data_IF_085919598259
#
_entry.id   IF_085919598259
#
_cell.length_a   1.000
_cell.length_b   1.000
_cell.length_c   1.000
_cell.angle_alpha   90.00
_cell.angle_beta   90.00
_cell.angle_gamma   90.00
#
_symmetry.space_group_name_H-M   'P 1'
#
loop_
_entity.id
_entity.type
_entity.pdbx_description
1 polymer ?
#
# COMPACT_ATOMS: atom_id res chain seq x y z
N UNK A 1 17.28 4.18 53.81
CA UNK A 1 16.38 3.39 53.44
C UNK A 1 15.40 3.45 51.68
N UNK A 2 16.11 2.78 50.76
CA UNK A 2 15.74 2.62 49.33
C UNK A 2 14.09 2.34 48.94
N UNK A 3 13.50 2.87 48.72
CA UNK A 3 11.92 2.75 48.72
C UNK A 3 12.29 1.53 47.44
N UNK A 4 12.36 0.48 46.99
CA UNK A 4 12.15 -0.91 46.24
C UNK A 4 10.46 -0.10 45.17
N UNK A 5 10.85 0.82 44.34
CA UNK A 5 10.04 0.72 43.07
C UNK A 5 9.50 -0.59 42.48
N UNK A 6 8.09 -0.97 42.86
CA UNK A 6 7.36 -2.08 41.96
C UNK A 6 8.24 -1.63 40.56
N UNK A 7 8.48 -2.55 40.12
CA UNK A 7 9.31 -2.96 38.62
C UNK A 7 7.34 -3.16 37.68
N UNK A 8 7.14 -2.49 37.16
CA UNK A 8 5.91 -3.03 36.38
C UNK A 8 6.44 -3.12 35.05
N UNK A 9 7.67 -3.28 35.01
CA UNK A 9 8.29 -4.25 33.72
C UNK A 9 7.84 -5.60 33.56
N UNK A 10 8.27 -6.67 35.02
CA UNK A 10 7.44 -7.84 34.86
C UNK A 10 5.81 -8.30 34.22
N UNK A 11 5.04 -6.89 34.60
CA UNK A 11 3.88 -7.32 33.79
C UNK A 11 3.55 -6.99 32.71
N UNK A 12 4.67 -6.17 31.73
CA UNK A 12 4.46 -5.46 30.65
C UNK A 12 5.04 -6.57 29.61
N UNK A 13 6.05 -7.60 30.17
CA UNK A 13 6.38 -8.45 29.83
C UNK A 13 5.22 -9.67 29.50
N UNK A 14 4.62 -10.16 30.42
CA UNK A 14 3.30 -11.02 30.78
C UNK A 14 2.21 -10.19 30.12
N UNK A 15 1.77 -9.25 30.09
CA UNK A 15 0.74 -8.69 28.83
C UNK A 15 1.14 -8.58 27.21
N UNK A 16 2.85 -8.79 27.28
CA UNK A 16 2.78 -8.69 25.85
C UNK A 16 3.35 -10.14 24.96
N UNK A 17 3.52 -11.34 26.19
CA UNK A 17 3.85 -12.30 25.97
C UNK A 17 2.29 -13.57 24.87
N UNK A 18 1.44 -12.96 25.14
CA UNK A 18 0.17 -13.91 24.44
C UNK A 18 0.50 -12.92 22.68
N UNK A 19 0.94 -12.03 22.16
CA UNK A 19 1.20 -10.78 21.29
C UNK A 19 2.67 -11.54 21.18
N UNK A 20 3.50 -11.64 21.34
CA UNK A 20 4.97 -12.19 20.92
C UNK A 20 4.34 -13.72 20.52
N UNK A 21 3.87 -14.78 21.32
CA UNK A 21 3.43 -16.11 21.08
C UNK A 21 2.96 -16.41 19.59
N UNK A 22 1.93 -15.35 19.71
CA UNK A 22 0.99 -15.30 18.50
C UNK A 22 1.63 -14.74 17.20
N UNK A 23 2.59 -13.72 17.47
CA UNK A 23 3.56 -12.86 16.26
C UNK A 23 4.42 -14.30 15.48
N UNK A 24 5.61 -14.98 16.39
CA UNK A 24 6.37 -16.18 16.54
C UNK A 24 5.76 -17.18 15.59
N UNK A 25 4.67 -17.82 16.14
CA UNK A 25 3.86 -19.09 15.10
C UNK A 25 3.50 -18.47 14.22
N UNK A 26 2.48 -17.24 13.93
CA UNK A 26 1.61 -17.56 13.00
C UNK A 26 2.00 -16.44 12.18
N UNK A 27 2.51 -15.60 12.09
CA UNK A 27 4.27 -14.78 11.60
C UNK A 27 5.41 -14.83 11.25
N UNK A 28 6.04 -14.67 11.99
CA UNK A 28 7.46 -15.17 11.91
C UNK A 28 7.96 -16.72 11.29
N UNK A 29 7.58 -17.51 12.09
CA UNK A 29 7.37 -18.73 11.39
C UNK A 29 6.79 -19.31 10.32
N UNK A 30 6.04 -18.78 9.75
CA UNK A 30 5.36 -18.83 8.38
C UNK A 30 6.37 -18.32 6.83
N UNK A 31 6.52 -17.37 7.60
CA UNK A 31 7.80 -16.37 6.72
C UNK A 31 8.96 -16.71 6.09
N UNK A 32 10.26 -17.13 8.07
CA UNK A 32 10.70 -18.18 7.69
C UNK A 32 10.96 -19.25 7.07
N UNK A 33 9.80 -20.00 6.60
CA UNK A 33 9.66 -21.45 6.63
C UNK A 33 9.30 -21.13 4.84
N UNK A 34 8.46 -19.89 4.35
CA UNK A 34 8.86 -19.47 3.34
C UNK A 34 9.87 -19.46 2.31
N UNK A 35 10.67 -18.71 3.31
CA UNK A 35 12.19 -18.22 3.03
C UNK A 35 13.19 -19.18 2.55
N UNK A 36 12.90 -20.57 3.38
CA UNK A 36 13.60 -22.05 3.45
C UNK A 36 13.26 -22.51 1.94
N UNK A 37 11.77 -22.51 1.79
CA UNK A 37 11.47 -22.94 0.40
C UNK A 37 11.72 -22.43 -0.99
N UNK A 38 11.49 -21.34 -1.17
CA UNK A 38 12.39 -20.47 -2.11
C UNK A 38 13.82 -21.29 -2.11
N UNK A 39 14.95 -21.80 -1.54
CA UNK A 39 16.03 -22.13 -1.94
C UNK A 39 15.51 -24.19 -2.12
N UNK A 40 14.74 -24.63 -2.17
CA UNK A 40 14.44 -25.82 -2.13
C UNK A 40 13.87 -26.21 -3.59
N UNK A 41 13.76 -27.60 -4.18
CA UNK A 41 12.91 -28.08 -4.92
C UNK A 41 11.63 -28.70 -4.96
N UNK A 42 10.94 -28.03 -3.66
CA UNK A 42 9.40 -28.43 -3.29
C UNK A 42 8.77 -28.05 -4.33
N UNK A 43 7.76 -28.89 -4.89
CA UNK A 43 6.61 -28.93 -5.60
C UNK A 43 5.87 -30.15 -6.27
N UNK A 44 4.87 -30.01 -6.69
CA UNK A 44 3.78 -30.64 -6.59
C UNK A 44 2.62 -30.94 -5.19
N UNK A 45 1.54 -31.83 -5.48
CA UNK A 45 0.45 -31.68 -4.59
C UNK A 45 0.64 -32.17 -3.25
N UNK A 46 1.65 -33.33 -3.21
CA UNK A 46 1.64 -34.11 -2.08
C UNK A 46 3.40 -33.29 -1.77
N UNK A 47 3.58 -33.20 -0.32
CA UNK A 47 4.29 -32.50 0.73
C UNK A 47 5.73 -34.03 0.40
N UNK A 48 6.87 -32.90 -0.51
CA UNK A 48 8.06 -33.93 -0.22
C UNK A 48 8.88 -33.62 0.82
N UNK A 49 10.05 -33.85 1.34
CA UNK A 49 10.95 -33.76 2.31
C UNK A 49 11.58 -32.61 1.85
N UNK A 50 12.02 -31.82 2.50
CA UNK A 50 12.84 -30.45 2.04
C UNK A 50 14.17 -31.05 1.86
N UNK A 51 14.25 -30.46 0.42
CA UNK A 51 15.56 -30.73 0.38
C UNK A 51 16.25 -29.48 -0.48
N UNK A 52 17.35 -29.13 -0.38
CA UNK A 52 17.70 -27.85 -0.56
C UNK A 52 18.30 -27.89 -2.02
N UNK A 53 18.54 -26.72 -3.13
CA UNK A 53 18.96 -27.40 -4.38
C UNK A 53 20.46 -27.53 -4.37
N UNK A 54 21.39 -28.02 -4.99
CA UNK A 54 22.82 -27.74 -5.20
C UNK A 54 23.17 -26.47 -5.76
N UNK A 55 22.65 -25.43 -5.98
CA UNK A 55 22.42 -24.35 -6.18
C UNK A 55 20.70 -23.26 -6.08
N UNK A 56 21.53 -22.63 -4.50
CA UNK A 56 20.06 -22.63 -3.89
C UNK A 56 19.66 -21.18 -4.60
N UNK A 57 20.10 -20.39 -5.59
CA UNK A 57 19.59 -19.22 -5.96
C UNK A 57 19.03 -19.82 -7.10
N UNK A 58 19.06 -20.79 -8.01
CA UNK A 58 18.38 -21.25 -8.93
C UNK A 58 17.01 -20.73 -9.23
N UNK A 59 15.83 -20.80 -8.22
CA UNK A 59 14.53 -20.82 -8.47
C UNK A 59 14.20 -19.12 -8.75
N UNK A 60 15.40 -18.33 -8.45
CA UNK A 60 15.49 -16.78 -8.57
C UNK A 60 15.99 -16.22 -9.48
N UNK A 61 17.02 -16.98 -10.09
CA UNK A 61 17.65 -16.78 -11.39
C UNK A 61 16.51 -16.86 -12.57
N UNK A 62 16.10 -18.20 -12.52
CA UNK A 62 15.13 -18.33 -13.26
C UNK A 62 13.84 -17.59 -13.42
N UNK A 63 13.73 -16.93 -12.20
CA UNK A 63 12.15 -16.12 -12.22
C UNK A 63 12.47 -14.68 -12.83
N UNK A 64 13.81 -14.43 -12.31
CA UNK A 64 14.02 -12.81 -13.13
C UNK A 64 14.26 -13.08 -14.74
N UNK A 65 15.30 -14.06 -14.87
CA UNK A 65 15.67 -13.98 -16.23
C UNK A 65 14.74 -14.62 -17.18
N UNK A 66 14.07 -15.84 -16.99
CA UNK A 66 14.33 -17.03 -17.78
C UNK A 66 12.60 -17.09 -17.78
N UNK A 67 11.59 -16.81 -16.83
CA UNK A 67 10.17 -16.17 -16.66
C UNK A 67 9.49 -15.62 -17.13
N UNK A 68 9.14 -15.09 -18.18
CA UNK A 68 8.38 -13.92 -18.67
C UNK A 68 6.99 -12.78 -17.67
N UNK A 69 6.26 -14.65 -17.76
CA UNK A 69 5.16 -14.60 -16.73
C UNK A 69 5.45 -13.40 -15.57
N UNK A 70 6.55 -13.85 -14.59
CA UNK A 70 6.60 -13.00 -13.38
C UNK A 70 7.45 -11.76 -14.16
N UNK A 71 8.08 -11.79 -15.04
CA UNK A 71 8.36 -9.91 -15.07
C UNK A 71 7.32 -9.35 -15.94
N UNK A 72 6.27 -9.78 -16.67
CA UNK A 72 4.72 -9.00 -16.55
C UNK A 72 4.06 -8.92 -15.82
N UNK A 73 4.06 -9.79 -14.83
CA UNK A 73 3.36 -9.52 -13.40
C UNK A 73 4.32 -8.55 -12.52
N UNK A 74 5.28 -8.47 -12.71
CA UNK A 74 5.86 -7.13 -12.06
C UNK A 74 5.35 -5.84 -12.79
N UNK A 75 6.43 -5.67 -13.84
CA UNK A 75 4.97 -4.81 -14.69
C UNK A 75 3.95 -4.03 -14.43
N UNK A 76 2.87 -5.16 -14.82
CA UNK A 76 1.60 -5.38 -14.59
C UNK A 76 1.16 -4.88 -12.94
N UNK A 77 2.18 -5.25 -12.06
CA UNK A 77 1.72 -4.55 -10.68
C UNK A 77 2.15 -2.84 -10.73
N UNK A 78 3.14 -2.55 -11.36
CA UNK A 78 3.91 -1.17 -11.23
C UNK A 78 2.86 -0.25 -11.68
N UNK A 79 2.33 -0.83 -12.99
CA UNK A 79 1.70 -0.07 -13.61
C UNK A 79 0.22 0.08 -12.96
N UNK A 80 -0.61 -1.07 -12.90
CA UNK A 80 -1.96 -0.90 -12.40
C UNK A 80 -1.57 -0.27 -11.10
N UNK A 81 -0.49 -0.17 -9.48
CA UNK A 81 -0.58 0.25 -8.91
C UNK A 81 -0.41 2.03 -8.89
N UNK A 82 0.51 2.37 -10.18
CA UNK A 82 0.93 3.90 -10.22
C UNK A 82 -0.35 4.30 -11.03
N UNK A 83 -0.91 3.84 -11.95
CA UNK A 83 -2.23 4.44 -13.09
C UNK A 83 -3.19 4.27 -11.64
N UNK A 84 -3.53 3.63 -10.30
CA UNK A 84 -4.67 3.95 -9.11
C UNK A 84 -3.80 4.83 -8.66
N UNK A 85 -2.91 4.90 -7.93
CA UNK A 85 -1.69 5.41 -6.43
C UNK A 85 -2.33 7.00 -6.96
N UNK A 86 -1.38 7.40 -8.37
CA UNK A 86 -1.23 8.70 -8.40
C UNK A 86 -2.51 9.58 -8.60
N UNK A 87 -3.79 9.56 -9.05
CA UNK A 87 -5.35 9.88 -9.13
C UNK A 87 -6.00 9.79 -7.69
N UNK A 88 -5.58 8.63 -7.00
CA UNK A 88 -5.98 8.16 -5.42
C UNK A 88 -5.38 9.48 -4.68
N UNK A 89 -3.81 9.80 -4.78
CA UNK A 89 -3.44 10.58 -3.71
C UNK A 89 -3.98 12.05 -3.90
N UNK A 90 -4.12 12.17 -5.33
CA UNK A 90 -4.46 14.02 -6.01
C UNK A 90 -5.39 13.99 -5.12
N UNK A 91 -6.26 13.29 -5.56
CA UNK A 91 -7.95 13.24 -5.36
C UNK A 91 -7.99 13.08 -3.37
N UNK A 92 -7.57 12.79 -2.76
CA UNK A 92 -7.38 12.46 -1.31
C UNK A 92 -6.96 13.86 -0.89
N UNK A 93 -5.60 14.63 -1.71
CA UNK A 93 -5.58 15.92 -0.92
C UNK A 93 -5.95 16.71 -1.07
N UNK A 94 -6.78 16.68 -2.44
CA UNK A 94 -8.03 18.03 -2.95
C UNK A 94 -9.04 18.00 -2.20
N UNK A 95 -9.45 17.23 -1.93
CA UNK A 95 -10.61 16.50 -0.85
C UNK A 95 -10.14 16.91 0.63
N UNK A 96 -8.84 16.60 1.31
CA UNK A 96 -8.50 16.69 2.17
C UNK A 96 -8.54 18.29 2.68
N UNK A 97 -7.80 19.40 1.49
CA UNK A 97 -7.44 20.46 1.44
C UNK A 97 -9.01 21.26 1.74
N UNK A 98 -10.20 20.82 0.49
CA UNK A 98 -11.43 20.90 0.65
C UNK A 98 -12.24 21.07 1.87
N UNK A 99 -11.77 19.54 2.52
CA UNK A 99 -13.00 19.37 4.28
C UNK A 99 -12.04 20.26 5.68
N UNK A 100 -11.12 20.24 5.00
CA UNK A 100 -10.09 21.11 6.36
C UNK A 100 -10.38 22.42 5.77
N UNK A 101 -10.60 23.17 4.84
CA UNK A 101 -10.42 24.74 4.95
C UNK A 101 -11.44 25.37 5.72
N UNK A 102 -10.92 26.21 6.63
CA UNK A 102 -11.54 27.14 7.15
C UNK A 102 -13.08 28.11 6.69
N UNK A 103 -11.76 28.42 5.34
CA UNK A 103 -13.17 29.61 4.83
C UNK A 103 -14.30 29.01 4.52
N UNK A 104 -13.93 27.50 4.08
CA UNK A 104 -15.38 26.86 3.06
C UNK A 104 -15.74 25.87 4.23
N UNK A 105 -17.06 26.61 4.84
CA UNK A 105 -18.14 25.84 5.42
C UNK A 105 -18.78 24.70 4.72
N UNK A 106 -18.24 23.63 4.18
CA UNK A 106 -18.96 22.65 3.62
C UNK A 106 -20.14 22.04 4.66
N UNK A 107 -21.17 22.52 4.07
CA UNK A 107 -22.44 21.90 5.42
C UNK A 107 -22.70 20.08 4.86
N UNK A 108 -22.98 19.48 6.11
CA UNK A 108 -22.86 17.88 5.58
C UNK A 108 -21.57 17.17 5.77
N UNK A 109 -20.58 17.97 6.63
CA UNK A 109 -19.22 16.99 5.77
C UNK A 109 -19.17 15.66 6.23
N UNK A 110 -19.39 15.50 7.59
CA UNK A 110 -19.66 13.91 8.54
C UNK A 110 -20.05 13.20 6.95
N UNK A 111 -21.63 13.72 6.57
CA UNK A 111 -21.79 12.10 5.18
C UNK A 111 -21.24 12.47 4.59
N UNK A 112 -20.68 13.61 3.76
CA UNK A 112 -20.04 12.90 2.68
C UNK A 112 -18.71 12.45 2.97
N UNK A 113 -17.64 12.43 4.13
CA UNK A 113 -16.46 12.02 4.53
C UNK A 113 -16.49 10.43 4.67
N UNK A 114 -18.35 9.62 5.33
CA UNK A 114 -18.83 8.68 5.07
C UNK A 114 -18.89 7.93 3.93
N UNK A 115 -19.72 8.78 2.85
CA UNK A 115 -19.97 8.32 1.56
C UNK A 115 -18.95 7.80 0.34
N UNK A 116 -17.80 9.23 0.61
CA UNK A 116 -16.41 8.62 0.21
C UNK A 116 -16.02 7.55 0.89
N UNK A 117 -15.82 7.16 1.85
CA UNK A 117 -15.04 6.10 2.53
C UNK A 117 -15.72 4.86 2.28
N UNK A 118 -17.03 4.86 2.16
CA UNK A 118 -17.55 3.79 2.20
C UNK A 118 -17.52 2.57 0.80
N UNK A 119 -17.22 2.79 -0.05
CA UNK A 119 -16.36 1.72 -0.85
C UNK A 119 -15.01 0.98 -0.47
N UNK A 120 -14.21 1.44 0.39
CA UNK A 120 -13.64 0.38 1.40
C UNK A 120 -13.93 -0.22 2.20
N UNK A 121 -15.01 -0.44 2.41
CA UNK A 121 -16.05 -0.70 3.44
C UNK A 121 -16.50 -2.76 2.69
N UNK A 122 -16.93 -2.35 1.39
CA UNK A 122 -17.74 -3.34 0.66
C UNK A 122 -16.55 -4.58 0.29
N UNK A 123 -16.53 -6.02 0.53
CA UNK A 123 -15.59 -7.02 -0.22
C UNK A 123 -15.35 -6.70 -1.35
N UNK A 124 -14.10 -6.97 -1.75
CA UNK A 124 -13.92 -6.84 -2.72
C UNK A 124 -14.07 -7.57 -4.00
N UNK A 125 -14.73 -8.80 -3.51
CA UNK A 125 -15.25 -10.20 -4.04
C UNK A 125 -16.63 -9.59 -4.34
N UNK A 126 -17.73 -8.81 -3.39
CA UNK A 126 -18.87 -7.79 -4.39
C UNK A 126 -18.86 -7.05 -5.53
N UNK A 127 -17.73 -6.36 -4.95
CA UNK A 127 -17.25 -5.17 -6.65
C UNK A 127 -17.04 -5.71 -7.05
N UNK A 128 -16.31 -7.09 -7.73
CA UNK A 128 -15.91 -7.43 -8.87
C UNK A 128 -16.69 -7.97 -9.25
N UNK A 129 -17.74 -8.88 -8.70
CA UNK A 129 -19.22 -8.80 -9.41
C UNK A 129 -19.63 -8.11 -10.23
N UNK A 130 -20.41 -6.89 -9.24
CA UNK A 130 -20.47 -5.91 -9.33
C UNK A 130 -19.92 -5.14 -11.13
N UNK A 131 -18.30 -4.92 -10.85
CA UNK A 131 -18.03 -4.54 -12.46
C UNK A 131 -18.10 -4.91 -13.12
N UNK A 132 -18.08 -6.83 -12.68
CA UNK A 132 -18.23 -7.77 -13.89
C UNK A 132 -19.23 -7.87 -14.43
N UNK A 133 -20.65 -7.28 -14.44
CA UNK A 133 -22.17 -7.26 -14.24
C UNK A 133 -21.84 -5.87 -15.19
N UNK A 134 -21.46 -4.80 -14.87
CA UNK A 134 -21.21 -3.50 -15.38
C UNK A 134 -20.87 -3.54 -16.56
N UNK A 135 -19.52 -4.27 -17.32
CA UNK A 135 -18.95 -4.60 -18.56
C UNK A 135 -19.35 -5.44 -19.06
N UNK A 136 -20.18 -6.56 -18.63
CA UNK A 136 -20.83 -7.32 -19.36
C UNK A 136 -21.06 -7.14 -20.76
N UNK A 137 -20.60 -7.88 -21.64
CA UNK A 137 -20.33 -7.90 -22.95
C UNK A 137 -21.57 -9.27 -23.46
N UNK A 138 -22.79 -8.76 -24.22
CA UNK A 138 -22.51 -7.36 -25.21
C UNK A 138 -23.57 -6.28 -24.17
N UNK A 139 -24.62 -6.89 -23.07
CA UNK A 139 -25.53 -6.11 -22.81
C UNK A 139 -25.44 -5.99 -21.66
N UNK A 140 -24.44 -5.18 -21.20
CA UNK A 140 -23.82 -4.73 -19.76
C UNK A 140 -24.21 -3.05 -19.76
N UNK A 141 -24.44 -2.55 -18.46
CA UNK A 141 -25.00 -0.99 -18.02
C UNK A 141 -24.34 -0.23 -18.99
N UNK A 142 -23.26 -0.30 -18.52
CA UNK A 142 -21.76 0.65 -19.61
C UNK A 142 -21.64 0.53 -20.78
N UNK A 143 -22.26 -0.35 -21.48
CA UNK A 143 -22.00 -0.80 -23.11
C UNK A 143 -23.50 0.28 -23.56
N UNK A 144 -24.57 -0.03 -22.69
CA UNK A 144 -25.71 0.39 -22.74
C UNK A 144 -24.93 2.49 -22.75
N UNK A 145 -24.88 2.73 -22.04
CA UNK A 145 -24.70 3.87 -22.10
C UNK A 145 -23.56 4.62 -22.71
N UNK A 146 -22.93 4.48 -23.50
CA UNK A 146 -22.37 4.31 -24.58
C UNK A 146 -22.94 4.09 -25.60
N UNK A 147 -23.46 3.52 -26.10
CA UNK A 147 -24.91 3.43 -27.32
C UNK A 147 -25.44 4.31 -27.55
N UNK A 148 -26.14 4.90 -25.87
CA UNK A 148 -27.12 5.76 -25.32
C UNK A 148 -26.72 7.31 -26.04
N UNK A 149 -25.23 7.71 -25.87
CA UNK A 149 -24.88 9.02 -25.98
C UNK A 149 -23.59 8.84 -26.97
N UNK A 150 -24.13 7.62 -27.93
CA UNK A 150 -23.26 7.85 -29.32
C UNK A 150 -22.45 7.81 -29.36
N UNK A 151 -21.27 7.01 -28.88
CA UNK A 151 -20.07 6.74 -28.16
C UNK A 151 -19.51 5.81 -29.05
N UNK A 152 -20.54 4.69 -29.47
CA UNK A 152 -20.17 3.46 -30.00
C UNK A 152 -21.52 3.12 -31.40
N UNK A 153 -21.36 2.96 -32.54
CA UNK A 153 -22.87 2.31 -32.72
C UNK A 153 -23.19 0.77 -32.19
N UNK A 154 -22.04 -0.10 -31.84
CA UNK A 154 -22.09 -1.43 -31.72
C UNK A 154 -21.49 -1.57 -29.95
N UNK A 155 -21.98 -2.46 -29.52
CA UNK A 155 -21.22 -2.89 -28.03
C UNK A 155 -20.04 -3.18 -28.32
N UNK A 156 -19.19 -2.56 -27.40
CA UNK A 156 -17.61 -2.60 -27.10
C UNK A 156 -16.95 -4.32 -26.10
N UNK A 157 -16.42 -4.87 -26.42
CA UNK A 157 -15.95 -5.92 -24.94
C UNK A 157 -14.79 -5.45 -24.49
N UNK A 158 -14.75 -4.50 -23.65
CA UNK A 158 -14.18 -3.69 -22.73
C UNK A 158 -13.12 -4.50 -22.19
N UNK A 159 -13.65 -5.79 -21.88
CA UNK A 159 -12.72 -6.57 -20.99
C UNK A 159 -11.62 -7.79 -21.10
N UNK A 160 -12.32 -7.22 -22.81
CA UNK A 160 -11.05 -8.62 -24.00
C UNK A 160 -9.85 -7.55 -24.17
N UNK A 161 -9.72 -6.12 -24.24
CA UNK A 161 -8.93 -5.15 -24.54
C UNK A 161 -7.75 -4.75 -23.05
N UNK A 162 -6.65 -5.19 -23.44
CA UNK A 162 -5.89 -5.17 -22.50
C UNK A 162 -5.77 -3.94 -21.55
N UNK A 163 -5.27 -2.80 -22.34
CA UNK A 163 -4.79 -1.68 -21.91
C UNK A 163 -7.00 -1.21 -21.13
N UNK A 164 -7.58 -1.44 -21.70
CA UNK A 164 -9.02 -1.20 -20.99
C UNK A 164 -8.83 -1.80 -19.54
N UNK A 165 -9.05 -3.75 -19.49
CA UNK A 165 -9.30 -4.22 -18.80
C UNK A 165 -8.04 -3.50 -17.66
N UNK A 166 -7.01 -3.50 -17.52
CA UNK A 166 -5.95 -2.84 -17.05
C UNK A 166 -6.58 -1.25 -16.34
N UNK A 167 -7.11 -0.46 -17.10
CA UNK A 167 -7.52 0.74 -16.42
C UNK A 167 -8.55 0.40 -15.63
N UNK A 168 -9.57 -0.36 -16.21
CA UNK A 168 -10.83 -0.65 -15.03
C UNK A 168 -9.98 -1.10 -13.34
N UNK A 169 -9.21 -2.12 -13.38
CA UNK A 169 -8.74 -2.89 -12.55
C UNK A 169 -8.21 -1.45 -11.36
N UNK A 170 -7.41 -0.93 -12.02
CA UNK A 170 -6.71 0.42 -11.51
C UNK A 170 -7.69 1.49 -11.02
N UNK A 171 -8.66 1.79 -11.64
CA UNK A 171 -10.15 2.53 -11.59
C UNK A 171 -11.08 2.27 -9.99
N UNK A 172 -10.95 0.19 -10.40
CA UNK A 172 -11.90 0.00 -9.13
C UNK A 172 -10.75 0.41 -7.80
N UNK A 173 -9.42 -0.31 -7.91
CA UNK A 173 -8.86 0.05 -6.84
C UNK A 173 -8.85 1.95 -6.37
N UNK A 174 -8.47 2.66 -7.19
CA UNK A 174 -8.73 4.03 -7.47
C UNK A 174 -9.81 4.40 -6.04
N UNK A 175 -10.58 3.81 -6.87
CA UNK A 175 -12.45 4.21 -6.23
C UNK A 175 -12.52 3.58 -4.58
N UNK A 176 -11.80 2.84 -4.27
CA UNK A 176 -11.99 1.56 -3.53
C UNK A 176 -11.28 2.40 -2.15
N UNK A 177 -10.03 2.97 -2.58
CA UNK A 177 -9.17 3.38 -1.41
C UNK A 177 -8.75 4.77 -1.29
N UNK A 178 -9.33 5.56 -2.68
CA UNK A 178 -9.31 7.29 -2.14
C UNK A 178 -9.77 7.74 -1.27
N UNK A 179 -11.00 7.42 -0.65
CA UNK A 179 -11.72 8.21 0.59
C UNK A 179 -10.94 7.49 1.95
N UNK A 180 -10.22 6.46 2.01
CA UNK A 180 -9.87 5.84 3.00
C UNK A 180 -8.33 7.05 3.54
N UNK A 181 -7.66 7.13 2.09
CA UNK A 181 -6.41 7.93 1.99
C UNK A 181 -7.47 9.93 2.18
N UNK A 182 -7.71 9.67 1.91
CA UNK A 182 -8.16 10.62 2.42
C UNK A 182 -8.63 10.95 4.15
N UNK A 183 -9.45 10.27 4.86
CA UNK A 183 -9.05 10.31 6.09
C UNK A 183 -7.97 10.45 7.12
N UNK A 184 -7.23 9.23 6.58
CA UNK A 184 -5.67 9.58 6.98
C UNK A 184 -5.29 11.08 7.19
N UNK A 185 -5.76 11.59 6.06
CA UNK A 185 -4.67 12.75 5.64
C UNK A 185 -5.59 13.77 6.59
N UNK A 186 -7.02 13.94 6.53
CA UNK A 186 -7.80 14.45 7.13
C UNK A 186 -7.39 14.69 9.04
N UNK A 187 -7.25 13.31 9.02
CA UNK A 187 -6.68 13.33 10.52
C UNK A 187 -5.19 13.59 11.08
N UNK A 188 -4.62 13.93 9.83
CA UNK A 188 -3.37 14.68 9.93
C UNK A 188 -3.11 15.89 9.98
N UNK A 189 -4.55 16.65 9.24
CA UNK A 189 -4.54 17.84 9.58
C UNK A 189 -4.75 18.41 10.83
N UNK A 190 -6.00 17.90 11.30
CA UNK A 190 -6.88 17.62 12.78
C UNK A 190 -5.22 18.03 13.82
N UNK A 191 -4.13 17.81 13.54
CA UNK A 191 -3.28 17.27 14.75
C UNK A 191 -1.91 18.54 14.68
N UNK A 192 -2.32 18.71 13.43
CA UNK A 192 -1.63 20.69 13.27
C UNK A 192 -2.28 22.04 14.01
N UNK A 193 -1.08 22.45 14.57
CA UNK A 193 -1.02 23.40 15.59
C UNK A 193 -2.26 24.46 15.14
N UNK A 194 -3.65 25.07 15.43
CA UNK A 194 -4.47 26.07 14.95
C UNK A 194 -3.79 26.97 15.08
N UNK A 195 -2.21 27.53 15.88
CA UNK A 195 -1.63 28.59 15.66
C UNK A 195 -1.13 29.13 14.22
N UNK A 196 -1.05 28.31 13.89
CA UNK A 196 -0.11 28.29 12.12
C UNK A 196 -0.96 28.83 11.12
N UNK A 197 -2.24 28.16 11.29
CA UNK A 197 -3.37 28.52 10.69
C UNK A 197 -4.04 29.88 10.54
N UNK A 198 -4.24 30.49 11.84
CA UNK A 198 -4.61 31.62 12.55
C UNK A 198 -3.71 33.17 12.39
N UNK A 199 -2.00 32.31 12.37
CA UNK A 199 -0.86 33.67 11.92
C UNK A 199 -1.13 33.85 10.27
N UNK A 200 -1.15 32.66 9.39
CA UNK A 200 -1.40 32.74 8.07
C UNK A 200 -2.51 33.35 7.79
N UNK A 201 -3.91 33.64 8.62
CA UNK A 201 -4.91 34.44 8.40
C UNK A 201 -4.58 35.54 8.60
N UNK A 202 -4.01 35.84 9.42
CA UNK A 202 -3.63 37.23 9.75
C UNK A 202 -2.41 37.69 8.70
N UNK A 203 -1.70 37.21 8.31
CA UNK A 203 -0.92 37.76 7.31
C UNK A 203 -1.38 37.51 4.95
N UNK A 204 -2.57 37.26 5.57
CA UNK A 204 -3.91 37.40 4.19
C UNK A 204 -3.68 36.41 3.37
N UNK A 205 -3.02 35.05 4.09
CA UNK A 205 -2.85 34.22 2.93
C UNK A 205 -3.79 33.42 2.63
N UNK A 206 -3.90 33.35 1.12
CA UNK A 206 -5.19 32.46 0.82
C UNK A 206 -5.08 30.74 0.82
N UNK A 207 -6.13 30.08 0.75
CA UNK A 207 -6.50 28.88 0.82
C UNK A 207 -5.13 27.99 0.61
N UNK A 208 -5.14 28.18 -0.97
CA UNK A 208 -4.16 27.16 -1.78
C UNK A 208 -2.30 27.70 -1.29
N UNK A 209 -2.22 29.23 -0.77
CA UNK A 209 -0.70 29.49 0.09
C UNK A 209 -0.98 28.51 1.00
N UNK A 210 -1.75 28.31 1.87
CA UNK A 210 -1.76 27.64 3.26
C UNK A 210 -1.88 26.34 2.91
N UNK A 211 -2.17 26.07 1.55
CA UNK A 211 -2.54 24.65 1.72
C UNK A 211 -0.85 23.87 1.16
N UNK A 212 -0.34 24.57 0.41
CA UNK A 212 1.06 24.56 -0.28
C UNK A 212 2.25 25.07 0.55
N UNK A 213 1.94 25.41 1.61
CA UNK A 213 2.98 26.18 2.43
C UNK A 213 2.70 25.60 3.81
N UNK A 214 1.96 25.45 4.35
CA UNK A 214 1.68 24.93 5.69
C UNK A 214 1.10 23.45 5.73
N UNK A 215 -0.33 23.43 5.09
CA UNK A 215 -0.59 22.16 5.77
C UNK A 215 0.35 20.90 4.82
N UNK A 216 0.60 20.99 3.61
CA UNK A 216 1.85 19.66 3.05
C UNK A 216 2.66 19.64 3.69
N UNK A 217 3.70 20.38 3.50
CA UNK A 217 4.70 20.48 4.96
C UNK A 217 4.78 19.74 5.83
N UNK A 218 3.44 20.11 6.74
CA UNK A 218 3.09 19.51 8.27
C UNK A 218 2.84 18.43 8.08
N UNK A 219 2.17 17.90 6.76
CA UNK A 219 1.72 16.54 6.55
C UNK A 219 2.61 15.59 6.24
N UNK A 220 3.65 15.95 6.39
CA UNK A 220 5.44 15.17 5.17
C UNK A 220 4.81 13.87 6.08
N UNK A 221 5.32 13.59 7.63
CA UNK A 221 5.41 12.47 8.38
C UNK A 221 3.87 11.26 8.14
N UNK A 222 2.44 12.15 8.10
CA UNK A 222 1.74 11.15 8.04
C UNK A 222 1.58 10.47 5.87
N UNK A 223 2.34 11.89 5.08
CA UNK A 223 2.22 11.42 3.68
C UNK A 223 3.50 10.22 3.57
N UNK A 224 4.30 10.32 4.23
CA UNK A 224 5.17 8.90 4.57
C UNK A 224 4.59 7.79 4.87
N UNK A 225 3.92 7.92 5.78
CA UNK A 225 3.00 6.81 6.16
C UNK A 225 1.87 6.15 5.05
N UNK A 226 1.32 7.07 4.82
CA UNK A 226 0.50 6.42 3.32
C UNK A 226 1.23 6.05 1.77
N UNK A 227 2.51 7.11 2.45
CA UNK A 227 2.47 6.19 0.65
C UNK A 227 3.73 4.91 1.06
N UNK A 228 4.35 4.67 1.90
CA UNK A 228 4.73 3.28 2.45
C UNK A 228 3.68 2.36 2.95
N UNK A 229 2.35 2.58 3.32
CA UNK A 229 1.61 1.64 3.10
C UNK A 229 0.75 1.44 1.74
N UNK A 230 0.71 2.35 0.76
CA UNK A 230 0.52 1.90 0.03
C UNK A 230 1.18 1.50 -0.90
N UNK A 231 2.68 1.40 -1.18
CA UNK A 231 3.39 0.96 -1.95
C UNK A 231 2.89 -0.51 -1.38
N UNK A 232 3.54 -0.88 0.00
CA UNK A 232 3.12 -2.53 0.55
C UNK A 232 1.89 -2.55 -0.31
N UNK A 233 0.54 -2.28 -0.43
CA UNK A 233 -0.48 -2.45 -0.80
C UNK A 233 -0.54 -2.51 -2.13
N UNK A 234 0.14 -2.03 -3.05
CA UNK A 234 0.09 -1.69 -4.43
C UNK A 234 1.01 -3.05 -5.01
N UNK A 235 2.34 -3.41 -4.35
CA UNK A 235 3.02 -4.44 -4.28
C UNK A 235 1.83 -6.02 -4.09
N UNK A 236 1.33 -6.04 -3.07
CA UNK A 236 0.26 -7.05 -2.58
C UNK A 236 -0.82 -7.21 -3.54
N UNK A 237 -1.00 -6.59 -4.57
CA UNK A 237 -2.04 -6.37 -4.93
C UNK A 237 -3.13 -7.84 -5.59
N UNK A 238 -4.33 -8.43 -4.84
CA UNK A 238 -3.96 -9.94 -5.14
C UNK A 238 -5.44 -9.45 -5.39
N UNK A 239 -6.84 -9.43 -4.29
CA UNK A 239 -7.94 -9.47 -4.69
C UNK A 239 -9.17 -8.97 -6.20
N UNK A 240 -8.62 -7.45 -6.67
CA UNK A 240 -9.75 -7.30 -7.17
C UNK A 240 -8.79 -7.73 -8.52
N UNK A 241 -7.41 -8.09 -8.98
CA UNK A 241 -6.98 -8.58 -10.05
C UNK A 241 -7.39 -10.16 -10.54
N UNK A 242 -7.05 -10.84 -9.34
CA UNK A 242 -8.06 -12.13 -9.28
C UNK A 242 -9.57 -12.73 -9.64
N UNK A 243 -10.71 -11.59 -8.51
CA UNK A 243 -11.55 -11.98 -8.52
C UNK A 243 -12.21 -11.29 -9.69
N UNK A 244 -11.88 -10.10 -10.03
CA UNK A 244 -12.23 -9.83 -11.56
C UNK A 244 -12.07 -10.44 -12.69
N UNK A 245 -10.98 -10.47 -13.31
CA UNK A 245 -10.42 -11.03 -14.53
C UNK A 245 -9.50 -11.84 -14.37
N UNK A 246 -9.13 -12.86 -12.96
CA UNK A 246 -7.85 -13.85 -12.85
C UNK A 246 -6.99 -13.50 -13.41
N UNK A 247 -6.43 -12.19 -14.13
CA UNK A 247 -5.06 -11.99 -13.94
C UNK A 247 -5.56 -11.63 -16.14
N UNK A 248 -6.24 -11.58 -16.39
CA UNK A 248 -6.54 -11.82 -17.56
C UNK A 248 -6.87 -10.14 -18.22
N UNK A 249 -7.23 -9.91 -19.70
CA UNK A 249 -6.86 -10.95 -21.21
C UNK A 249 -5.28 -10.44 -20.82
N UNK A 250 -4.81 -12.12 -21.68
CA UNK A 250 -3.49 -11.94 -22.09
C UNK A 250 -2.43 -12.05 -20.41
N UNK A 251 -2.50 -12.18 -19.70
CA UNK A 251 -1.86 -11.85 -18.28
C UNK A 251 -1.67 -10.55 -17.83
N UNK A 252 -2.37 -9.38 -18.49
CA UNK A 252 -2.78 -8.22 -18.59
C UNK A 252 -2.94 -7.52 -17.47
N UNK A 253 -3.72 -8.29 -16.24
CA UNK A 253 -4.35 -7.34 -15.06
C UNK A 253 -3.41 -8.87 -14.32
N UNK A 254 -2.34 -9.74 -14.49
CA UNK A 254 -1.60 -10.70 -13.92
C UNK A 254 -0.59 -9.65 -12.70
N UNK A 255 -1.10 -9.84 -11.68
CA UNK A 255 -0.27 -8.92 -10.61
C UNK A 255 0.60 -10.02 -10.33
N UNK A 256 1.88 -9.41 -9.57
CA UNK A 256 2.84 -10.90 -8.92
C UNK A 256 2.27 -11.14 -7.64
N UNK A 257 1.18 -11.16 -6.80
CA UNK A 257 0.53 -11.45 -5.96
C UNK A 257 -0.50 -12.61 -6.32
N UNK A 258 -1.41 -12.06 -7.39
CA UNK A 258 -1.99 -13.45 -8.70
C UNK A 258 -1.00 -14.83 -9.02
N UNK A 259 0.46 -14.10 -9.63
CA UNK A 259 1.00 -15.09 -10.26
C UNK A 259 1.50 -15.85 -9.39
N UNK A 260 1.73 -15.43 -7.89
CA UNK A 260 2.55 -16.39 -6.70
C UNK A 260 1.13 -17.11 -6.02
N UNK A 261 -0.01 -16.52 -6.18
CA UNK A 261 -0.39 -17.79 -6.10
C UNK A 261 -0.94 -18.57 -6.86
N UNK A 262 -0.93 -18.24 -8.21
CA UNK A 262 -1.34 -19.29 -9.05
C UNK A 262 0.55 -20.38 -9.14
N UNK A 263 1.71 -19.73 -9.17
CA UNK A 263 2.36 -20.92 -8.88
C UNK A 263 2.49 -22.26 -7.66
N UNK A 264 1.79 -21.42 -6.50
CA UNK A 264 1.27 -21.95 -5.14
C UNK A 264 0.07 -23.47 -5.08
N UNK A 265 -0.86 -22.69 -6.03
CA UNK A 265 -2.27 -22.96 -5.05
C UNK A 265 -2.61 -23.38 -6.91
N UNK A 266 -2.19 -23.06 -8.18
CA UNK A 266 -3.30 -23.76 -9.19
C UNK A 266 -2.06 -24.24 -9.86
N UNK A 267 -2.89 -25.63 -10.56
CA UNK A 267 -2.12 -26.65 -11.45
C UNK A 267 -0.99 -27.47 -11.01
N UNK A 268 0.57 -27.14 -11.15
CA UNK A 268 1.58 -27.80 -10.93
C UNK A 268 1.68 -27.36 -9.73
N UNK A 269 1.36 -26.58 -8.84
CA UNK A 269 1.69 -26.71 -7.47
C UNK A 269 3.33 -26.41 -6.89
N UNK A 270 3.73 -25.46 -7.78
CA UNK A 270 5.33 -24.96 -7.72
C UNK A 270 5.65 -24.08 -6.41
N UNK A 271 5.82 -24.20 -5.55
CA UNK A 271 5.79 -23.78 -4.29
C UNK A 271 6.97 -23.77 -3.94
N UNK A 272 8.51 -24.15 -4.13
CA UNK A 272 9.43 -23.29 -4.68
C UNK A 272 9.06 -21.96 -5.29
N UNK A 273 8.95 -22.06 -6.81
CA UNK A 273 8.90 -20.81 -7.83
C UNK A 273 7.77 -19.60 -6.82
N UNK A 274 6.96 -20.14 -6.23
CA UNK A 274 6.24 -18.94 -5.65
C UNK A 274 6.80 -18.64 -4.44
N UNK A 275 7.72 -19.28 -3.53
CA UNK A 275 8.42 -18.90 -2.29
C UNK A 275 9.48 -17.80 -2.94
N UNK A 276 10.21 -18.34 -3.66
CA UNK A 276 11.21 -17.40 -4.29
C UNK A 276 10.71 -16.23 -4.64
N UNK A 277 9.69 -15.69 -5.60
CA UNK A 277 8.70 -15.03 -6.10
C UNK A 277 8.26 -14.25 -5.04
N UNK A 278 7.58 -14.85 -3.70
CA UNK A 278 7.30 -14.29 -2.56
C UNK A 278 8.54 -13.20 -1.48
N UNK A 279 9.66 -14.02 -1.52
CA UNK A 279 10.67 -12.78 -1.35
C UNK A 279 11.51 -12.43 -1.84
N UNK A 280 11.46 -12.52 -3.71
CA UNK A 280 11.45 -11.02 -4.53
C UNK A 280 10.83 -9.76 -4.08
N UNK A 281 9.36 -10.39 -4.15
CA UNK A 281 8.66 -8.96 -3.46
C UNK A 281 8.75 -8.32 -2.39
N UNK A 282 9.15 -9.38 -1.54
CA UNK A 282 9.57 -8.87 0.20
C UNK A 282 10.67 -7.82 -0.09
N UNK A 283 11.80 -7.80 -0.19
CA UNK A 283 13.19 -7.44 -0.67
C UNK A 283 12.62 -5.72 -1.33
N UNK A 284 11.92 -6.22 -2.65
CA UNK A 284 11.19 -4.89 -3.19
C UNK A 284 10.39 -4.60 -2.13
N UNK A 285 9.53 -4.34 -0.95
CA UNK A 285 8.61 -3.75 -0.59
C UNK A 285 9.67 -3.24 0.32
N UNK A 286 10.91 -3.89 0.76
CA UNK A 286 11.28 -3.11 1.92
C UNK A 286 12.99 -2.26 1.39
N UNK A 287 13.48 -2.17 0.05
CA UNK A 287 13.89 -1.82 -0.46
C UNK A 287 13.30 -0.07 -1.03
N UNK A 288 12.04 -0.98 -1.63
CA UNK A 288 11.17 0.61 -1.60
C UNK A 288 10.92 1.64 -0.76
N UNK A 289 10.35 0.54 0.29
CA UNK A 289 10.07 1.48 1.63
C UNK A 289 11.31 2.32 2.02
N UNK A 290 12.39 1.73 2.35
CA UNK A 290 13.35 1.97 2.99
C UNK A 290 13.99 3.25 2.25
N UNK A 291 13.43 3.48 1.27
CA UNK A 291 13.80 4.59 -0.20
C UNK A 291 13.26 5.44 0.06
N UNK A 292 12.03 5.27 0.14
CA UNK A 292 10.65 6.49 0.64
C UNK A 292 11.22 6.94 2.07
N UNK A 293 11.26 6.21 2.93
CA UNK A 293 11.55 7.14 4.28
C UNK A 293 13.08 7.45 4.33
N UNK A 294 13.74 7.16 3.55
CA UNK A 294 14.73 8.08 3.21
C UNK A 294 15.14 9.32 2.70
N UNK A 295 14.07 9.36 1.58
CA UNK A 295 13.84 10.54 0.70
C UNK A 295 13.05 11.51 1.52
N UNK A 296 12.13 10.96 2.48
CA UNK A 296 10.76 11.80 2.54
C UNK A 296 11.63 12.28 4.77
N UNK A 297 12.40 11.51 5.07
CA UNK A 297 13.02 11.95 6.17
C UNK A 297 13.30 13.55 6.28
N UNK A 298 12.62 13.89 7.35
CA UNK A 298 12.67 14.84 7.85
C UNK A 298 14.10 15.52 8.59
N UNK A 299 14.86 16.30 7.48
CA UNK A 299 16.50 16.52 7.14
C UNK A 299 16.55 17.70 8.80
N UNK A 300 15.75 18.67 8.76
CA UNK A 300 15.52 19.66 9.91
C UNK A 300 15.59 18.70 11.39
N UNK A 301 14.08 18.01 11.28
CA UNK A 301 14.36 17.51 12.87
C UNK A 301 15.64 16.39 13.05
N UNK A 302 16.25 16.20 12.07
CA UNK A 302 17.73 14.94 12.22
C UNK A 302 18.84 15.95 12.55
N UNK A 303 18.83 17.36 11.80
CA UNK A 303 19.82 18.37 11.85
C UNK A 303 19.75 19.20 13.26
N UNK A 304 18.78 19.46 13.83
CA UNK A 304 17.88 19.37 15.44
C UNK A 304 18.72 18.31 16.34
N UNK A 305 17.81 17.22 16.30
CA UNK A 305 18.68 16.40 17.05
C UNK A 305 20.19 16.03 17.19
N UNK A 306 20.91 16.35 15.80
CA UNK A 306 22.57 15.59 15.74
C UNK A 306 22.99 17.47 16.80
N UNK A 307 22.05 18.35 16.22
CA UNK A 307 22.63 19.92 17.22
C UNK A 307 22.74 19.53 18.55
N UNK A 308 21.19 18.82 19.54
CA UNK A 308 21.65 18.70 20.62
C UNK A 308 21.74 17.71 20.97
N UNK A 309 22.26 16.36 20.04
CA UNK A 309 23.79 15.47 20.67
C UNK A 309 24.81 16.34 20.50
N UNK A 310 24.97 17.16 19.93
CA UNK A 310 26.42 18.06 20.38
C UNK A 310 26.65 18.81 21.22
N UNK A 311 25.42 19.00 21.76
CA UNK A 311 24.96 20.36 23.06
C UNK A 311 25.26 19.07 24.42
N UNK A 312 24.26 18.13 24.44
CA UNK A 312 24.37 16.73 25.75
C UNK A 312 26.10 16.33 25.30
N UNK A 313 26.69 15.86 24.57
CA UNK A 313 27.93 15.45 24.43
C UNK A 313 29.03 16.45 25.05
N UNK A 314 29.10 17.63 24.60
CA UNK A 314 29.62 19.54 24.95
C UNK A 314 29.44 19.27 26.58
N UNK A 315 28.12 19.37 26.90
CA UNK A 315 27.70 19.62 28.08
C UNK A 315 28.28 18.14 29.21
N UNK A 316 28.20 17.25 28.75
CA UNK A 316 29.33 16.16 29.30
C UNK A 316 30.45 15.82 29.30
N UNK A 317 30.83 16.39 28.57
CA UNK A 317 33.01 16.98 28.21
C UNK A 317 33.12 17.58 29.62
N UNK A 318 32.05 18.85 29.59
CA UNK A 318 32.31 19.94 30.49
C UNK A 318 32.31 19.26 31.68
N UNK A 319 31.57 18.24 31.86
CA UNK A 319 30.96 18.06 33.23
C UNK A 319 32.04 16.73 34.10
N UNK A 320 33.13 16.24 33.28
CA UNK A 320 34.02 15.29 32.90
C UNK A 320 35.17 15.70 33.17
N UNK A 321 35.64 17.47 32.78
CA UNK A 321 36.86 18.05 33.37
C UNK A 321 38.05 18.29 32.46
N UNK A 322 37.45 17.37 31.01
CA UNK A 322 38.09 17.72 30.11
C UNK A 322 37.74 19.06 29.38
#
# INVERSE_FOLDING_TARGET
MRRKGVSYSKFGYIFSFPFILAFLVFSLYPVLYTAVIGFTDMKGVIPKPIHILDHPFQNFKDLIFDNVSFRTSLSNTALIWIANFIPQIVLALLLTAWFTNRRIKVRGQGAFKVLLYMPNIITASTIAVLFNSLFSYPMGPVNSLFEMLGFTHSPVNFLQDKTTAQGIVAFIQFWMWYGNTMIILIAGVMGINPALFEAAAIDGANGFQTFFRITLPSLKTIMLYTLITSTIGGLQLFDIPQLFLYGGPDDATLTTSVFIYGQAFKGSYMFNRAAAASMIMFVMAAILSGLLFYLMRDRDAARLKKAQMKIDKAAQATARGI
#
